data_IF_650431818126
#
_entry.id   IF_650431818126
#
_cell.length_a   1.000
_cell.length_b   1.000
_cell.length_c   1.000
_cell.angle_alpha   90.00
_cell.angle_beta   90.00
_cell.angle_gamma   90.00
#
_symmetry.space_group_name_H-M   'P 1'
#
loop_
_entity.id
_entity.type
_entity.pdbx_description
1 polymer ?
#
# COMPACT_ATOMS: atom_id res chain seq x y z
N UNK A 1 13.60 25.72 -0.38
CA UNK A 1 14.14 26.56 -1.39
C UNK A 1 15.70 25.40 -2.08
N UNK A 2 15.45 24.75 -3.23
CA UNK A 2 16.26 23.83 -4.13
C UNK A 2 16.17 24.08 -5.43
N UNK A 3 16.71 24.68 -6.30
CA UNK A 3 16.92 25.32 -7.40
C UNK A 3 16.80 23.95 -8.35
N UNK A 4 16.31 23.88 -9.56
CA UNK A 4 16.39 22.73 -10.35
C UNK A 4 16.06 22.95 -11.42
N UNK A 5 16.53 22.95 -12.65
CA UNK A 5 16.11 23.63 -13.60
C UNK A 5 16.11 21.59 -14.48
N UNK A 6 15.39 21.42 -15.15
CA UNK A 6 14.41 20.66 -16.16
C UNK A 6 14.58 21.27 -17.55
N UNK A 7 15.87 20.61 -17.88
CA UNK A 7 16.13 21.08 -19.60
C UNK A 7 15.23 19.67 -20.40
N UNK A 8 14.57 20.22 -21.49
CA UNK A 8 13.59 19.30 -22.63
C UNK A 8 12.59 19.01 -21.96
N UNK A 9 11.63 19.49 -22.78
CA UNK A 9 10.13 19.01 -22.73
C UNK A 9 9.73 17.65 -22.76
N UNK A 10 9.44 17.18 -21.11
CA UNK A 10 9.05 15.98 -20.72
C UNK A 10 7.39 16.51 -20.01
N UNK A 11 6.15 16.02 -21.06
CA UNK A 11 4.76 16.31 -20.32
C UNK A 11 4.39 15.34 -19.54
N UNK A 12 4.57 15.76 -18.05
CA UNK A 12 4.19 14.56 -17.08
C UNK A 12 2.50 15.20 -16.92
N UNK A 13 1.67 14.25 -17.17
CA UNK A 13 0.60 13.75 -17.02
C UNK A 13 -0.41 13.90 -15.49
N UNK A 14 -0.63 14.49 -14.28
CA UNK A 14 -1.37 13.69 -13.53
C UNK A 14 -2.72 14.19 -13.80
N UNK A 15 -3.31 13.13 -13.36
CA UNK A 15 -4.85 12.89 -13.62
C UNK A 15 -5.45 12.65 -12.05
N UNK A 16 -5.56 13.97 -11.09
CA UNK A 16 -6.20 13.70 -10.10
C UNK A 16 -7.78 14.07 -9.84
N UNK A 17 -8.30 13.15 -8.61
CA UNK A 17 -9.92 13.92 -8.04
C UNK A 17 -8.96 14.17 -7.15
N UNK A 18 -8.10 14.17 -6.11
CA UNK A 18 -7.72 15.15 -5.20
C UNK A 18 -6.57 14.32 -4.37
N UNK A 19 -5.29 15.19 -4.07
CA UNK A 19 -4.63 15.21 -3.17
C UNK A 19 -4.74 15.11 -2.12
N UNK A 20 -5.31 13.50 -1.17
CA UNK A 20 -5.72 13.82 0.50
C UNK A 20 -3.54 13.35 1.03
N UNK A 21 -3.76 13.81 2.06
CA UNK A 21 -2.04 13.39 2.47
C UNK A 21 -3.09 12.49 4.08
N UNK A 22 -3.07 11.38 3.48
CA UNK A 22 -3.94 9.54 3.97
C UNK A 22 -3.37 9.99 5.40
N UNK A 23 -2.21 10.12 5.62
CA UNK A 23 -1.77 9.98 6.92
C UNK A 23 -1.93 10.81 8.06
N UNK A 24 -2.18 12.01 8.11
CA UNK A 24 -2.93 13.18 8.50
C UNK A 24 -4.12 14.30 8.07
N UNK A 25 -4.63 14.16 6.97
CA UNK A 25 -5.55 14.97 7.35
C UNK A 25 -6.92 13.81 7.44
N UNK A 26 -6.92 12.57 6.25
CA UNK A 26 -8.17 11.94 6.47
C UNK A 26 -8.60 11.89 8.01
N UNK A 27 -7.59 11.84 8.92
CA UNK A 27 -7.60 11.13 10.39
C UNK A 27 -8.50 11.82 11.45
N UNK A 28 -7.67 13.12 11.49
CA UNK A 28 -7.94 14.30 12.21
C UNK A 28 -9.28 15.38 11.30
N UNK A 29 -8.91 15.55 10.50
CA UNK A 29 -10.00 16.69 10.23
C UNK A 29 -11.59 16.23 10.09
N UNK A 30 -12.25 15.11 10.00
CA UNK A 30 -13.48 14.82 10.60
C UNK A 30 -13.42 15.49 12.29
N UNK A 31 -12.44 15.43 13.08
CA UNK A 31 -12.14 16.36 14.90
C UNK A 31 -11.74 17.22 15.13
N UNK A 32 -11.30 18.01 13.91
CA UNK A 32 -10.13 18.77 13.97
C UNK A 32 -10.29 19.98 12.96
N UNK A 33 -10.14 21.30 13.17
CA UNK A 33 -10.18 22.60 11.84
C UNK A 33 -8.80 22.37 11.39
N UNK A 34 -8.61 21.10 10.44
CA UNK A 34 -6.90 21.68 9.83
C UNK A 34 -7.55 21.31 8.44
N UNK A 35 -8.05 22.37 7.60
CA UNK A 35 -7.62 22.37 6.11
C UNK A 35 -6.33 23.02 5.59
N UNK A 36 -5.84 22.39 4.80
CA UNK A 36 -4.99 22.63 4.00
C UNK A 36 -5.13 22.54 2.55
N UNK A 37 -5.17 24.06 1.58
CA UNK A 37 -4.97 24.18 0.47
C UNK A 37 -3.55 23.95 -0.26
N UNK A 38 -3.08 22.96 -0.57
CA UNK A 38 -2.05 22.25 -1.16
C UNK A 38 -1.93 22.43 -3.05
N UNK A 39 -2.36 23.16 -3.24
CA UNK A 39 -2.17 23.37 -4.66
C UNK A 39 -1.25 24.70 -5.00
N UNK A 40 -0.17 24.44 -4.45
CA UNK A 40 1.29 25.39 -4.77
C UNK A 40 2.20 24.18 -5.81
N UNK A 41 1.51 23.69 -6.83
CA UNK A 41 3.11 23.35 -7.77
C UNK A 41 3.03 24.51 -8.12
N UNK A 42 4.50 25.11 -8.14
CA UNK A 42 5.10 25.67 -8.68
C UNK A 42 4.94 25.44 -10.42
N UNK A 43 4.25 26.79 -11.02
CA UNK A 43 4.27 26.49 -12.35
C UNK A 43 6.09 26.61 -13.24
N UNK A 44 6.38 25.25 -13.47
CA UNK A 44 7.64 24.82 -14.27
C UNK A 44 7.17 24.92 -15.73
N UNK A 45 7.65 25.88 -16.24
CA UNK A 45 7.85 25.29 -18.03
C UNK A 45 7.81 24.12 -18.43
N UNK A 46 6.47 23.91 -19.56
CA UNK A 46 6.32 22.73 -19.89
C UNK A 46 5.17 21.62 -19.03
N UNK A 47 4.69 21.76 -18.02
CA UNK A 47 3.57 20.93 -17.47
C UNK A 47 2.51 21.31 -18.27
N UNK A 48 1.52 20.30 -18.06
CA UNK A 48 0.09 19.79 -18.22
C UNK A 48 -0.88 19.19 -17.43
N UNK A 49 -1.38 20.12 -16.67
CA UNK A 49 -2.62 19.50 -15.46
C UNK A 49 -3.78 19.57 -16.16
N UNK A 50 -4.60 17.91 -15.98
CA UNK A 50 -6.12 17.57 -16.23
C UNK A 50 -6.68 16.97 -15.40
N UNK A 51 -7.70 17.84 -14.96
CA UNK A 51 -8.86 17.81 -13.95
C UNK A 51 -9.80 16.30 -14.24
N UNK A 52 -9.47 15.01 -14.33
CA UNK A 52 -10.62 14.04 -15.14
C UNK A 52 -10.21 12.58 -14.57
N UNK A 53 -10.93 12.18 -14.73
CA UNK A 53 -10.73 10.48 -14.23
C UNK A 53 -10.19 9.53 -15.42
N UNK A 54 -9.15 8.67 -15.28
CA UNK A 54 -9.13 8.20 -16.25
C UNK A 54 -9.92 6.20 -16.13
N UNK A 55 -10.46 6.08 -17.29
CA UNK A 55 -11.49 5.10 -17.03
C UNK A 55 -11.13 4.19 -17.80
N UNK A 56 -9.78 4.35 -19.01
CA UNK A 56 -9.26 3.03 -19.57
C UNK A 56 -7.91 3.46 -19.90
N UNK A 57 -7.19 2.57 -20.13
CA UNK A 57 -6.01 2.63 -20.45
C UNK A 57 -5.17 1.56 -21.84
N UNK A 58 -4.76 2.07 -22.73
CA UNK A 58 -4.76 1.26 -23.92
C UNK A 58 -3.17 1.32 -24.28
N UNK A 59 -2.59 0.13 -23.98
CA UNK A 59 -1.28 -0.43 -24.11
C UNK A 59 -1.05 -0.35 -24.99
N UNK A 60 -1.48 -0.76 -26.43
CA UNK A 60 -1.42 -1.23 -27.65
C UNK A 60 -1.10 0.35 -28.52
N UNK A 61 -2.17 0.99 -28.48
CA UNK A 61 -2.03 2.31 -28.87
C UNK A 61 -1.29 3.11 -27.92
N UNK A 62 -0.71 2.93 -27.19
CA UNK A 62 -0.29 3.75 -25.80
C UNK A 62 -0.84 4.93 -25.76
N UNK A 63 -2.29 4.90 -25.49
CA UNK A 63 -3.43 6.20 -24.89
C UNK A 63 -3.88 5.89 -23.78
N UNK A 64 -4.19 6.44 -23.09
CA UNK A 64 -4.98 7.04 -22.18
C UNK A 64 -6.34 7.64 -22.24
N UNK A 65 -7.38 6.59 -21.84
CA UNK A 65 -8.52 7.70 -21.83
C UNK A 65 -9.59 7.89 -21.01
N UNK A 66 -9.79 9.42 -20.51
CA UNK A 66 -10.21 10.28 -19.96
C UNK A 66 -10.85 10.80 -20.00
N UNK A 67 -12.19 11.22 -18.57
CA UNK A 67 -13.40 12.29 -18.39
C UNK A 67 -13.58 12.76 -17.99
N UNK A 68 -13.68 14.37 -17.79
CA UNK A 68 -13.83 15.59 -17.12
C UNK A 68 -14.79 15.34 -16.21
N UNK A 69 -15.14 15.71 -14.80
CA UNK A 69 -16.63 16.00 -14.60
C UNK A 69 -17.01 17.32 -14.81
N UNK A 70 -15.54 18.22 -15.10
CA UNK A 70 -16.16 19.43 -15.71
C UNK A 70 -16.71 19.72 -17.23
N UNK A 71 -18.07 19.21 -17.48
CA UNK A 71 -17.82 19.02 -19.32
C UNK A 71 -17.60 20.53 -19.75
N UNK A 72 -16.97 19.89 -20.55
CA UNK A 72 -15.98 20.59 -21.12
C UNK A 72 -15.95 20.40 -22.75
N UNK A 73 -17.24 20.08 -23.44
CA UNK A 73 -17.27 20.63 -24.90
C UNK A 73 -18.99 20.17 -25.45
N UNK A 74 -19.17 20.79 -26.40
CA UNK A 74 -20.63 20.80 -27.08
C UNK A 74 -21.30 19.72 -27.18
N UNK A 75 -20.53 18.68 -27.14
CA UNK A 75 -21.31 17.32 -27.46
C UNK A 75 -21.23 16.76 -25.76
N UNK A 76 -21.16 17.22 -24.77
CA UNK A 76 -21.66 17.14 -23.33
C UNK A 76 -20.99 16.05 -22.43
N UNK A 77 -20.45 14.57 -22.87
CA UNK A 77 -19.80 13.85 -22.03
C UNK A 77 -18.20 14.04 -21.75
N UNK A 78 -17.65 15.27 -21.84
CA UNK A 78 -16.66 15.62 -21.18
C UNK A 78 -15.08 14.53 -21.48
N UNK A 79 -15.65 13.37 -22.36
CA UNK A 79 -14.80 12.39 -22.77
C UNK A 79 -13.25 13.07 -24.33
N UNK A 80 -11.76 12.52 -23.90
CA UNK A 80 -10.83 13.09 -24.37
C UNK A 80 -9.92 12.00 -24.20
N UNK A 81 -8.83 11.81 -25.16
CA UNK A 81 -7.88 10.53 -24.70
C UNK A 81 -6.34 11.51 -24.81
N UNK A 82 -5.39 10.84 -24.57
CA UNK A 82 -3.83 11.51 -24.28
C UNK A 82 -3.13 10.28 -24.91
N UNK A 83 -2.91 10.68 -26.05
CA UNK A 83 -1.30 10.10 -25.87
C UNK A 83 -0.04 9.86 -25.30
N UNK A 84 1.06 8.64 -24.97
CA UNK A 84 2.28 9.12 -24.61
C UNK A 84 2.99 7.93 -24.58
N UNK A 85 4.37 8.88 -24.53
CA UNK A 85 5.29 7.58 -24.55
C UNK A 85 6.22 6.92 -23.66
N UNK A 86 5.80 7.44 -22.53
CA UNK A 86 5.80 6.98 -21.08
C UNK A 86 4.64 7.11 -20.63
N UNK A 87 3.75 5.77 -19.48
CA UNK A 87 2.70 5.89 -18.73
C UNK A 87 3.50 5.94 -17.06
N UNK A 88 3.61 6.75 -15.95
CA UNK A 88 3.41 6.26 -14.75
C UNK A 88 1.68 5.98 -14.33
N UNK A 89 1.42 4.89 -13.82
CA UNK A 89 0.33 4.31 -13.07
C UNK A 89 0.77 4.69 -11.90
N UNK A 90 -0.30 5.39 -11.03
CA UNK A 90 -0.51 5.96 -9.29
C UNK A 90 -1.81 6.28 -8.60
N UNK A 91 -2.52 5.24 -9.77
CA UNK A 91 -3.83 5.62 -9.02
C UNK A 91 -4.47 5.23 -7.60
N UNK A 92 -3.27 4.61 -6.83
CA UNK A 92 -3.64 3.95 -5.82
C UNK A 92 -4.78 2.86 -5.83
N UNK A 93 -5.24 2.60 -4.45
CA UNK A 93 -6.38 1.98 -4.28
C UNK A 93 -7.69 1.94 -4.41
N UNK A 94 -8.92 1.40 -4.33
CA UNK A 94 -10.14 1.40 -3.65
C UNK A 94 -10.47 0.62 -2.12
N UNK A 95 -11.58 1.03 -1.51
CA UNK A 95 -11.80 0.16 -0.37
C UNK A 95 -12.20 -1.33 -0.69
N UNK A 96 -12.11 -2.25 -0.18
CA UNK A 96 -12.16 -3.98 -0.43
C UNK A 96 -13.35 -4.18 0.61
N UNK A 97 -14.20 -4.53 0.53
CA UNK A 97 -15.70 -4.65 1.32
C UNK A 97 -15.60 -6.24 1.39
N UNK A 98 -14.55 -7.28 0.94
CA UNK A 98 -14.70 -8.64 0.88
C UNK A 98 -15.44 -9.43 0.35
N UNK A 99 -16.24 -8.36 -0.45
CA UNK A 99 -17.73 -9.37 -1.46
C UNK A 99 -18.70 -9.70 -0.21
N UNK A 100 -18.78 -8.97 0.74
CA UNK A 100 -19.76 -8.78 1.74
C UNK A 100 -21.23 -8.20 1.25
N UNK A 101 -22.55 -9.34 1.35
CA UNK A 101 -23.16 -9.67 -0.10
C UNK A 101 -24.41 -8.30 -0.16
N UNK A 102 -24.59 -7.04 0.97
CA UNK A 102 -25.44 -6.16 0.95
C UNK A 102 -24.55 -4.80 0.84
N UNK A 103 -23.51 -4.37 -0.03
CA UNK A 103 -22.85 -3.25 0.63
C UNK A 103 -23.07 -2.22 -0.48
N UNK A 104 -23.53 -2.55 -1.38
CA UNK A 104 -23.08 -1.61 -2.26
C UNK A 104 -24.61 -0.29 -2.53
N UNK A 105 -25.57 -0.71 -2.54
CA UNK A 105 -26.76 0.80 -2.01
C UNK A 105 -26.98 1.20 -1.08
N UNK A 106 -25.92 0.53 0.34
CA UNK A 106 -26.10 1.44 1.83
C UNK A 106 -24.52 1.82 2.09
N UNK A 107 -23.75 1.67 1.09
CA UNK A 107 -21.93 2.62 1.36
C UNK A 107 -22.55 4.46 1.32
N UNK A 108 -23.35 5.03 0.50
CA UNK A 108 -23.75 5.36 0.13
C UNK A 108 -24.53 6.84 1.25
N UNK A 109 -24.79 5.88 2.62
CA UNK A 109 -25.73 6.06 3.26
C UNK A 109 -25.41 5.64 4.74
N UNK A 110 -24.36 4.16 4.38
CA UNK A 110 -24.01 3.93 5.62
C UNK A 110 -22.04 4.30 5.69
N UNK A 111 -21.55 5.12 6.80
CA UNK A 111 -20.94 6.16 7.12
C UNK A 111 -19.40 5.72 6.69
N UNK A 112 -19.17 6.02 5.51
CA UNK A 112 -17.73 6.40 5.32
C UNK A 112 -16.53 5.65 5.22
N UNK A 113 -15.91 5.62 3.86
CA UNK A 113 -14.54 5.09 4.16
C UNK A 113 -13.61 6.11 4.60
N UNK A 114 -12.43 5.97 5.26
CA UNK A 114 -11.83 7.11 5.66
C UNK A 114 -10.08 7.27 4.45
N UNK A 115 -11.02 7.63 3.24
CA UNK A 115 -10.01 7.83 1.93
C UNK A 115 -10.04 8.99 1.89
N UNK A 116 -11.23 9.91 1.46
CA UNK A 116 -11.03 10.92 1.21
C UNK A 116 -11.50 12.12 2.02
N UNK A 117 -11.22 13.51 1.67
CA UNK A 117 -11.41 14.64 2.54
C UNK A 117 -13.00 14.92 2.87
N UNK A 118 -13.88 14.46 1.74
CA UNK A 118 -14.87 14.78 1.95
C UNK A 118 -15.84 13.62 2.43
N UNK A 119 -14.82 12.41 3.04
CA UNK A 119 -15.62 11.11 3.84
C UNK A 119 -15.20 11.80 4.74
N UNK A 120 -14.32 12.78 5.61
CA UNK A 120 -14.41 13.33 6.93
C UNK A 120 -15.25 14.10 7.38
N UNK A 121 -15.95 14.96 6.46
CA UNK A 121 -17.16 15.91 6.90
C UNK A 121 -18.49 14.97 7.11
N UNK A 122 -18.55 13.84 5.94
CA UNK A 122 -19.65 12.92 5.93
C UNK A 122 -19.42 12.39 7.45
N UNK A 123 -18.53 11.96 8.40
CA UNK A 123 -18.30 11.19 9.32
C UNK A 123 -19.02 12.22 10.88
N UNK A 124 -18.54 13.23 10.47
CA UNK A 124 -18.27 14.46 11.50
C UNK A 124 -19.98 14.56 11.65
N UNK A 125 -20.78 14.71 10.22
CA UNK A 125 -22.28 15.16 10.04
C UNK A 125 -22.99 13.92 10.71
N UNK A 126 -22.29 12.74 10.49
CA UNK A 126 -23.10 11.72 10.74
C UNK A 126 -23.12 11.52 12.57
N UNK A 127 -21.79 11.26 13.38
CA UNK A 127 -21.34 11.97 14.39
C UNK A 127 -22.59 12.46 15.26
N UNK A 128 -22.75 13.95 14.46
CA UNK A 128 -23.65 14.65 15.47
C UNK A 128 -24.94 14.44 15.53
N UNK A 129 -25.16 13.59 14.02
CA UNK A 129 -26.84 13.17 13.67
C UNK A 129 -27.42 12.26 15.19
N UNK A 130 -25.82 11.24 15.29
CA UNK A 130 -26.14 10.33 16.41
C UNK A 130 -26.97 10.73 17.30
N UNK A 131 -25.40 12.01 17.84
CA UNK A 131 -25.93 12.73 19.03
C UNK A 131 -27.51 13.56 18.96
N UNK A 132 -28.05 14.09 17.58
CA UNK A 132 -29.28 14.95 17.86
C UNK A 132 -30.48 14.02 17.75
N UNK A 133 -30.02 12.59 17.19
CA UNK A 133 -31.03 12.10 17.04
C UNK A 133 -31.63 11.25 18.66
N UNK A 134 -30.68 10.77 18.61
CA UNK A 134 -30.17 10.36 20.46
C UNK A 134 -30.95 11.62 21.65
N UNK A 135 -31.11 12.49 21.15
CA UNK A 135 -31.26 13.47 22.41
C UNK A 135 -33.03 14.12 22.08
N UNK A 136 -33.45 13.46 21.10
CA UNK A 136 -35.12 13.42 20.57
C UNK A 136 -35.80 13.24 21.60
N UNK A 137 -37.28 13.58 22.37
CA UNK A 137 -37.73 12.84 23.56
C UNK A 137 -38.56 11.56 22.60
N UNK A 138 -39.26 11.32 23.49
CA UNK A 138 -39.94 9.58 23.33
C UNK A 138 -38.95 8.40 22.64
N UNK A 139 -38.04 8.38 22.58
CA UNK A 139 -36.85 7.26 22.11
C UNK A 139 -36.90 6.32 24.05
N UNK A 140 -36.91 5.12 23.15
CA UNK A 140 -36.67 4.34 24.28
C UNK A 140 -34.82 4.32 24.75
N UNK A 141 -34.55 3.79 26.14
CA UNK A 141 -33.03 3.93 26.54
C UNK A 141 -32.14 3.20 25.40
N UNK A 142 -32.92 1.84 25.01
CA UNK A 142 -32.05 0.97 23.83
C UNK A 142 -32.25 1.42 22.59
N UNK A 143 -32.69 2.46 22.01
CA UNK A 143 -32.82 2.84 20.90
C UNK A 143 -31.93 4.01 20.84
N UNK A 144 -31.58 5.17 22.22
CA UNK A 144 -30.84 5.42 22.38
C UNK A 144 -29.44 4.98 22.46
N UNK A 145 -29.19 4.14 23.33
CA UNK A 145 -27.84 2.92 23.39
C UNK A 145 -27.41 2.86 21.55
N UNK A 146 -28.55 1.98 21.18
CA UNK A 146 -28.20 1.95 19.52
C UNK A 146 -27.78 2.79 18.87
N UNK A 147 -28.02 4.41 19.08
CA UNK A 147 -28.04 5.09 17.78
C UNK A 147 -26.38 6.11 18.36
N UNK A 148 -25.90 6.04 19.60
CA UNK A 148 -24.83 6.46 20.50
C UNK A 148 -23.71 4.88 20.04
N UNK A 149 -24.09 4.25 19.54
CA UNK A 149 -23.25 2.83 19.57
C UNK A 149 -22.16 3.22 18.18
N UNK A 150 -21.09 3.84 18.27
CA UNK A 150 -20.42 3.45 16.82
C UNK A 150 -18.96 2.18 16.71
N UNK A 151 -19.64 1.42 15.42
CA UNK A 151 -18.49 0.15 15.39
C UNK A 151 -17.46 0.66 13.99
N UNK A 152 -16.34 0.19 14.72
CA UNK A 152 -15.37 0.74 13.86
C UNK A 152 -14.25 -0.69 13.16
N UNK A 153 -14.72 -1.29 11.65
CA UNK A 153 -14.31 -2.03 11.55
C UNK A 153 -13.07 -2.39 11.06
N UNK A 154 -11.99 -2.88 11.54
CA UNK A 154 -10.67 -3.14 11.34
C UNK A 154 -9.88 -2.50 12.33
N UNK A 155 -8.69 -3.16 12.81
CA UNK A 155 -7.89 -2.94 14.00
C UNK A 155 -6.47 -2.28 13.36
N UNK A 156 -6.39 -1.98 12.05
CA UNK A 156 -5.49 -1.45 11.37
C UNK A 156 -5.13 -0.22 12.31
N UNK A 157 -4.37 0.43 11.46
CA UNK A 157 -3.66 1.92 12.54
C UNK A 157 -4.92 3.13 12.24
N UNK A 158 -5.89 2.91 10.77
CA UNK A 158 -6.75 4.01 10.50
C UNK A 158 -7.72 3.55 11.40
N UNK A 159 -8.25 2.24 11.73
CA UNK A 159 -9.57 2.25 12.43
C UNK A 159 -9.07 2.68 13.58
N UNK A 160 -7.68 2.31 14.38
CA UNK A 160 -7.30 2.39 15.66
C UNK A 160 -6.90 4.41 15.78
N UNK A 161 -6.77 4.87 15.50
CA UNK A 161 -6.10 6.02 15.18
C UNK A 161 -7.70 6.66 15.31
N UNK A 162 -8.73 6.18 14.37
CA UNK A 162 -10.23 7.00 14.46
C UNK A 162 -10.62 6.64 15.45
N UNK A 163 -10.93 5.48 16.15
CA UNK A 163 -11.54 5.15 17.20
C UNK A 163 -11.21 6.05 18.53
N UNK A 164 -9.65 6.09 18.71
CA UNK A 164 -9.01 6.94 19.53
C UNK A 164 -9.74 8.42 19.49
N UNK A 165 -9.66 9.19 18.50
CA UNK A 165 -10.08 10.18 18.02
C UNK A 165 -11.79 10.69 18.45
N UNK A 166 -12.31 9.66 17.72
CA UNK A 166 -13.80 9.94 18.10
C UNK A 166 -14.26 9.91 19.62
N UNK A 167 -13.53 8.96 20.39
CA UNK A 167 -13.48 9.27 21.59
C UNK A 167 -13.35 10.08 22.21
N UNK A 168 -12.45 10.67 21.99
CA UNK A 168 -11.82 12.03 22.49
C UNK A 168 -13.10 12.97 22.12
N UNK A 169 -13.54 12.95 21.13
CA UNK A 169 -14.72 14.17 20.31
C UNK A 169 -15.52 13.97 21.36
N UNK A 170 -16.06 12.46 21.60
CA UNK A 170 -17.24 12.70 22.18
C UNK A 170 -17.20 12.56 23.97
N UNK A 171 -15.88 12.33 24.27
CA UNK A 171 -15.95 12.46 25.80
C UNK A 171 -15.24 13.76 26.32
N UNK A 172 -14.26 15.02 25.00
CA UNK A 172 -14.44 16.32 25.68
C UNK A 172 -15.19 17.27 25.61
N UNK A 173 -15.76 17.39 23.61
CA UNK A 173 -16.69 17.98 22.98
C UNK A 173 -18.25 17.63 23.24
N UNK A 174 -18.76 16.58 22.78
CA UNK A 174 -19.97 16.18 22.72
C UNK A 174 -20.43 15.98 24.14
N UNK A 175 -19.87 15.58 25.02
CA UNK A 175 -20.53 15.43 26.68
C UNK A 175 -20.60 16.79 27.13
N UNK A 176 -19.64 17.70 26.49
CA UNK A 176 -19.92 19.15 27.09
C UNK A 176 -21.75 19.88 26.45
N UNK A 177 -22.26 19.51 24.77
CA UNK A 177 -23.49 19.60 24.54
C UNK A 177 -24.38 18.87 25.04
N UNK A 178 -24.30 17.47 25.02
CA UNK A 178 -25.05 16.44 25.32
C UNK A 178 -24.80 15.52 26.49
N UNK A 179 -25.00 16.31 28.39
CA UNK A 179 -24.51 15.84 28.69
C UNK A 179 -25.39 14.88 29.90
N UNK A 180 -26.11 14.34 29.22
CA UNK A 180 -27.17 13.67 29.19
C UNK A 180 -26.91 12.47 28.62
N UNK A 181 -26.64 12.22 27.60
CA UNK A 181 -25.76 10.92 27.07
C UNK A 181 -24.56 10.61 26.81
N UNK A 182 -23.48 11.35 27.17
CA UNK A 182 -22.26 10.40 27.62
C UNK A 182 -22.34 9.30 27.80
N UNK A 183 -22.78 9.14 29.47
CA UNK A 183 -22.38 7.60 29.50
C UNK A 183 -23.23 6.05 28.38
N UNK A 184 -23.97 6.84 27.72
CA UNK A 184 -24.71 5.97 26.59
C UNK A 184 -23.82 5.83 25.38
N UNK A 185 -22.83 6.73 25.38
CA UNK A 185 -21.81 6.16 23.70
C UNK A 185 -21.17 4.81 24.27
N UNK A 186 -20.95 4.62 23.16
CA UNK A 186 -20.22 3.02 23.37
C UNK A 186 -19.44 3.11 21.74
N UNK A 187 -18.54 2.95 22.28
CA UNK A 187 -16.96 2.45 20.85
C UNK A 187 -16.62 1.17 21.02
N UNK A 188 -16.73 0.35 19.40
CA UNK A 188 -16.32 -0.90 19.21
C UNK A 188 -15.51 -0.97 18.01
N UNK A 189 -14.56 -1.68 18.38
CA UNK A 189 -13.26 -1.40 17.21
C UNK A 189 -13.21 -3.30 17.01
N UNK A 190 -13.90 -3.89 15.64
CA UNK A 190 -13.75 -5.35 15.23
C UNK A 190 -12.77 -5.69 14.63
N UNK A 191 -11.85 -6.39 14.84
CA UNK A 191 -10.64 -7.19 14.50
C UNK A 191 -10.87 -8.08 14.22
N UNK A 192 -10.76 -9.19 12.72
CA UNK A 192 -10.93 -10.23 12.46
C UNK A 192 -9.35 -11.67 13.08
N UNK A 193 -8.33 -10.30 13.01
CA UNK A 193 -6.78 -10.99 13.69
C UNK A 193 -7.13 -11.33 15.20
N UNK A 194 -6.13 -11.85 15.97
CA UNK A 194 -6.00 -12.14 17.47
C UNK A 194 -5.80 -10.42 18.43
N UNK A 195 -4.81 -9.96 17.32
CA UNK A 195 -4.66 -8.31 18.25
C UNK A 195 -4.67 -7.27 17.23
N UNK A 196 -5.54 -5.87 17.78
CA UNK A 196 -4.71 -4.47 16.95
C UNK A 196 -3.42 -4.16 16.30
N UNK A 197 -3.12 -3.37 15.43
CA UNK A 197 -2.00 -3.40 15.04
C UNK A 197 -0.95 -4.11 14.62
N UNK A 198 -1.33 -5.57 14.15
CA UNK A 198 -0.40 -6.40 14.12
C UNK A 198 1.09 -6.24 13.13
N UNK A 199 1.08 -5.02 12.12
CA UNK A 199 1.79 -4.62 11.43
C UNK A 199 3.42 -3.70 12.51
N UNK A 200 2.80 -3.54 14.00
CA UNK A 200 3.59 -3.26 15.15
C UNK A 200 4.29 -4.01 16.20
N UNK A 201 5.18 -4.07 17.13
CA UNK A 201 5.79 -4.64 17.99
C UNK A 201 5.13 -5.10 18.84
N UNK A 202 4.57 -6.52 19.54
CA UNK A 202 3.94 -6.90 20.56
C UNK A 202 4.09 -5.79 21.67
N UNK A 203 4.50 -5.39 22.23
CA UNK A 203 4.50 -4.13 23.44
C UNK A 203 3.95 -2.92 22.81
N UNK A 204 3.90 -2.36 21.26
CA UNK A 204 2.84 -1.34 21.41
C UNK A 204 1.53 -1.49 21.51
N UNK A 205 0.86 -3.07 20.56
CA UNK A 205 -0.29 -3.40 20.55
C UNK A 205 -0.76 -3.83 22.10
N UNK A 206 -0.05 -4.55 22.82
CA UNK A 206 -0.66 -4.60 24.36
C UNK A 206 -0.82 -3.18 25.17
N UNK A 207 -0.04 -2.17 24.47
CA UNK A 207 -0.14 -0.83 25.19
C UNK A 207 -1.60 -0.61 24.58
N UNK A 208 -1.60 -0.37 23.29
CA UNK A 208 -3.17 0.19 23.11
C UNK A 208 -4.13 -0.22 23.31
N UNK A 209 -4.04 -2.08 23.32
CA UNK A 209 -5.00 -2.69 24.00
C UNK A 209 -5.81 -2.24 25.06
N UNK A 210 -4.50 -1.93 26.39
CA UNK A 210 -4.59 -1.61 27.35
C UNK A 210 -5.59 -0.08 27.61
N UNK A 211 -5.00 0.71 26.98
CA UNK A 211 -5.59 2.12 26.75
C UNK A 211 -6.53 1.77 26.32
N UNK A 212 -7.27 1.25 25.29
CA UNK A 212 -8.77 1.11 24.68
C UNK A 212 -9.66 0.87 25.64
N UNK A 213 -8.98 -0.40 26.89
CA UNK A 213 -10.16 -1.02 27.83
C UNK A 213 -10.48 0.44 28.91
N UNK A 214 -8.78 1.31 28.96
CA UNK A 214 -9.43 2.12 29.80
C UNK A 214 -9.83 3.22 29.51
N UNK A 215 -10.56 3.49 28.55
CA UNK A 215 -10.80 4.28 27.87
C UNK A 215 -12.12 4.13 27.74
N UNK A 216 -12.72 2.40 27.84
CA UNK A 216 -13.90 2.16 27.54
C UNK A 216 -14.09 1.60 26.26
N UNK A 217 -13.34 1.58 25.45
CA UNK A 217 -13.14 1.67 23.74
C UNK A 217 -13.46 0.01 23.85
N UNK A 218 -14.28 -0.99 23.39
CA UNK A 218 -14.32 -1.92 23.52
C UNK A 218 -13.95 -2.78 22.11
N UNK A 219 -12.45 -3.78 22.48
CA UNK A 219 -11.89 -4.46 21.05
C UNK A 219 -12.74 -5.36 21.00
N UNK A 220 -12.96 -5.75 19.65
CA UNK A 220 -13.60 -7.02 20.06
C UNK A 220 -12.79 -7.92 18.32
N UNK A 221 -11.73 -8.76 19.27
CA UNK A 221 -10.96 -9.41 17.99
C UNK A 221 -10.95 -11.15 18.05
N UNK A 222 -10.94 -11.54 17.25
CA UNK A 222 -11.25 -12.83 16.02
C UNK A 222 -12.45 -13.02 16.00
N UNK A 223 -13.56 -11.33 15.56
CA UNK A 223 -14.34 -11.48 14.97
C UNK A 223 -14.19 -10.81 13.50
N UNK A 224 -15.05 -11.63 12.48
CA UNK A 224 -15.13 -10.87 11.34
C UNK A 224 -16.33 -10.78 10.45
N UNK A 225 -16.49 -9.83 10.43
CA UNK A 225 -17.55 -9.18 9.72
C UNK A 225 -18.43 -9.72 8.41
N UNK A 226 -19.33 -10.48 8.26
CA UNK A 226 -19.80 -11.44 7.32
C UNK A 226 -21.49 -10.52 7.34
N UNK A 227 -22.04 -9.70 7.34
CA UNK A 227 -23.29 -8.53 6.91
C UNK A 227 -23.04 -7.65 7.62
N UNK A 228 -23.76 -6.24 6.68
CA UNK A 228 -23.59 -5.36 7.47
C UNK A 228 -25.59 -4.48 6.75
N UNK A 229 -26.47 -4.34 7.58
CA UNK A 229 -27.82 -4.07 7.48
C UNK A 229 -27.71 -2.47 8.29
N UNK A 230 -28.68 -1.31 7.55
CA UNK A 230 -29.33 -0.60 8.24
C UNK A 230 -29.58 -0.69 9.79
N UNK A 231 -29.44 -2.21 10.34
CA UNK A 231 -29.57 -1.90 12.04
C UNK A 231 -28.74 -2.29 12.57
N UNK A 232 -28.10 -3.29 12.10
CA UNK A 232 -26.88 -4.07 12.75
C UNK A 232 -25.76 -4.88 11.77
N UNK A 233 -24.60 -5.14 12.81
CA UNK A 233 -23.53 -5.45 11.77
C UNK A 233 -23.61 -6.78 12.42
N UNK A 234 -23.57 -7.82 11.75
CA UNK A 234 -23.01 -9.69 11.93
C UNK A 234 -21.88 -9.61 11.77
N UNK A 235 -21.47 -9.99 13.03
CA UNK A 235 -20.01 -10.35 13.28
C UNK A 235 -19.83 -12.22 13.18
N UNK A 236 -18.96 -12.79 12.92
CA UNK A 236 -18.93 -14.13 13.02
C UNK A 236 -17.18 -14.58 13.87
N UNK A 237 -17.60 -15.61 14.99
CA UNK A 237 -16.17 -15.71 15.85
C UNK A 237 -16.31 -17.44 16.04
N UNK A 238 -15.49 -18.13 15.55
CA UNK A 238 -15.28 -20.05 15.43
C UNK A 238 -15.80 -20.59 16.68
N UNK A 239 -15.43 -19.83 18.04
CA UNK A 239 -15.65 -19.99 19.24
C UNK A 239 -17.25 -19.75 19.59
N UNK A 240 -17.70 -18.37 18.90
CA UNK A 240 -19.23 -17.90 19.61
C UNK A 240 -20.09 -18.01 18.85
N UNK A 241 -19.74 -18.25 17.51
CA UNK A 241 -20.47 -18.13 16.54
C UNK A 241 -20.79 -16.43 15.54
N UNK A 242 -22.48 -16.48 15.26
CA UNK A 242 -22.59 -15.27 14.55
C UNK A 242 -23.06 -14.53 16.11
N UNK A 243 -22.70 -13.43 15.69
CA UNK A 243 -22.96 -12.29 16.99
C UNK A 243 -24.24 -10.78 15.50
N UNK A 244 -25.09 -10.10 16.12
CA UNK A 244 -25.61 -9.47 15.92
C UNK A 244 -25.53 -8.11 16.73
N UNK A 245 -24.78 -6.82 16.13
CA UNK A 245 -24.25 -5.77 16.69
C UNK A 245 -25.57 -4.50 16.49
N UNK A 246 -26.18 -3.99 17.23
CA UNK A 246 -26.84 -2.63 16.89
C UNK A 246 -25.92 -2.11 16.82
N UNK A 247 -26.29 -0.23 15.92
CA UNK A 247 -25.19 0.86 16.04
C UNK A 247 -25.79 1.61 15.37
N UNK A 248 -25.21 2.79 15.87
CA UNK A 248 -26.17 4.24 15.08
C UNK A 248 -25.29 4.64 14.08
N UNK A 249 -23.61 3.99 13.80
CA UNK A 249 -22.96 4.49 12.57
C UNK A 249 -22.04 3.36 12.68
N UNK A 250 -21.28 2.94 11.81
CA UNK A 250 -20.32 2.14 11.31
C UNK A 250 -19.46 2.60 10.20
N UNK A 251 -18.18 2.58 10.52
CA UNK A 251 -16.69 2.99 9.47
C UNK A 251 -15.97 1.52 9.36
N UNK A 252 -15.93 1.36 8.21
CA UNK A 252 -14.99 0.62 7.26
C UNK A 252 -13.72 1.16 7.10
N UNK A 253 -12.74 0.18 8.18
CA UNK A 253 -10.99 1.06 7.85
C UNK A 253 -9.97 0.24 7.61
N UNK A 254 -11.03 -1.05 6.90
CA UNK A 254 -10.13 -2.05 6.36
C UNK A 254 -9.85 -2.53 4.96
N UNK A 255 -9.14 -3.71 4.69
CA UNK A 255 -8.60 -3.58 3.19
C UNK A 255 -9.32 -2.70 1.97
N UNK A 256 -8.05 -3.10 1.18
CA UNK A 256 -7.39 -2.08 -0.07
C UNK A 256 -8.03 -3.14 -1.46
N UNK A 257 -7.96 -2.96 -2.06
CA UNK A 257 -8.22 -3.80 -3.53
C UNK A 257 -8.16 -2.68 -4.64
N UNK A 258 -7.82 -3.58 -5.82
CA UNK A 258 -7.68 -2.80 -7.52
C UNK A 258 -8.63 -2.29 -7.63
N UNK A 259 -7.93 -0.73 -8.63
CA UNK A 259 -9.15 -0.04 -9.13
C UNK A 259 -9.41 -0.56 -10.41
N UNK A 260 -10.84 -0.86 -10.97
CA UNK A 260 -11.36 -1.25 -11.81
C UNK A 260 -10.72 -0.61 -13.42
N UNK A 261 -10.20 0.32 -13.64
CA UNK A 261 -9.22 0.83 -14.68
C UNK A 261 -8.13 -0.08 -14.48
N UNK A 262 -7.70 -0.09 -13.50
CA UNK A 262 -6.81 -0.68 -13.53
C UNK A 262 -6.31 -2.79 -13.24
N UNK A 263 -7.59 -3.22 -13.14
CA UNK A 263 -8.05 -4.17 -13.10
C UNK A 263 -8.25 -4.55 -14.66
N UNK A 264 -8.89 -3.68 -15.31
CA UNK A 264 -9.35 -3.79 -16.92
C UNK A 264 -7.67 -4.01 -17.77
N UNK A 265 -6.64 -2.95 -17.46
CA UNK A 265 -5.34 -2.85 -17.71
C UNK A 265 -4.77 -3.98 -17.69
N UNK A 266 -4.67 -4.83 -16.57
CA UNK A 266 -4.00 -5.83 -15.79
C UNK A 266 -4.52 -7.20 -16.71
N UNK A 267 -5.33 -6.89 -17.25
CA UNK A 267 -6.37 -8.10 -17.86
C UNK A 267 -5.75 -7.98 -19.19
N UNK A 268 -5.49 -6.78 -19.74
CA UNK A 268 -4.93 -6.52 -21.52
C UNK A 268 -3.54 -7.22 -21.28
N UNK A 269 -2.79 -6.76 -20.03
CA UNK A 269 -1.43 -7.70 -20.10
C UNK A 269 -1.21 -8.77 -19.59
N UNK A 270 -1.68 -9.33 -19.15
CA UNK A 270 -1.75 -10.86 -19.14
C UNK A 270 -1.72 -10.84 -17.61
N UNK A 271 -2.02 -10.19 -16.73
CA UNK A 271 -2.00 -10.13 -15.04
C UNK A 271 -2.97 -10.12 -14.47
N UNK A 272 -4.39 -10.41 -15.20
CA UNK A 272 -5.23 -10.25 -14.23
C UNK A 272 -5.80 -11.12 -13.39
N UNK A 273 -4.57 -12.24 -13.34
CA UNK A 273 -5.03 -13.10 -11.88
C UNK A 273 -4.41 -12.73 -10.58
N UNK A 274 -3.88 -11.23 -10.48
CA UNK A 274 -3.15 -11.18 -9.44
C UNK A 274 -4.33 -10.13 -8.69
N UNK A 275 -3.53 -9.64 -7.45
CA UNK A 275 -4.08 -8.66 -6.48
C UNK A 275 -3.72 -6.90 -6.74
N UNK A 276 -2.44 -6.88 -7.46
CA UNK A 276 -1.97 -5.82 -7.70
C UNK A 276 -1.38 -5.95 -9.46
N UNK A 277 -0.90 -4.45 -9.74
CA UNK A 277 -0.08 -4.40 -10.87
C UNK A 277 0.78 -4.71 -10.30
N UNK A 278 1.66 -5.76 -11.16
CA UNK A 278 2.99 -6.65 -11.19
C UNK A 278 4.10 -5.37 -11.61
N UNK A 279 4.73 -5.25 -11.15
CA UNK A 279 6.24 -4.31 -11.50
C UNK A 279 7.62 -5.14 -11.08
N UNK A 280 8.41 -4.67 -12.08
CA UNK A 280 9.62 -5.20 -11.22
C UNK A 280 10.77 -3.88 -10.60
N UNK A 281 12.04 -4.86 -10.14
CA UNK A 281 12.49 -3.68 -9.34
C UNK A 281 12.82 -2.47 -9.81
N UNK A 282 12.44 -2.19 -10.89
CA UNK A 282 12.66 -0.73 -11.26
C UNK A 282 11.21 0.07 -11.62
N UNK A 283 10.26 -0.30 -10.95
CA UNK A 283 8.91 0.04 -10.96
C UNK A 283 8.21 -0.28 -12.11
N UNK A 284 9.35 -0.77 -13.39
CA UNK A 284 8.70 -0.81 -14.59
C UNK A 284 7.31 -2.30 -14.46
N UNK A 285 6.24 -1.85 -15.60
CA UNK A 285 4.76 -2.88 -15.07
C UNK A 285 5.48 -3.96 -15.94
N UNK A 286 5.08 -5.49 -15.18
CA UNK A 286 6.04 -6.50 -16.03
C UNK A 286 5.01 -6.90 -17.20
N UNK A 287 5.50 -7.26 -18.58
CA UNK A 287 4.49 -7.36 -19.86
C UNK A 287 4.03 -6.43 -20.71
N UNK A 288 4.71 -5.08 -20.35
CA UNK A 288 4.36 -3.87 -20.87
C UNK A 288 5.55 -2.73 -20.65
N UNK A 289 6.49 -2.81 -22.19
CA UNK A 289 6.81 -1.44 -22.23
C UNK A 289 6.49 0.12 -21.96
N UNK A 290 7.48 0.57 -21.06
CA UNK A 290 7.06 2.34 -21.95
C UNK A 290 6.01 2.71 -20.53
N UNK A 291 5.85 1.43 -19.94
CA UNK A 291 4.89 1.87 -18.95
C UNK A 291 5.30 1.43 -17.17
N UNK A 292 4.75 2.37 -16.25
CA UNK A 292 5.38 2.19 -14.37
C UNK A 292 3.98 2.14 -13.60
N UNK A 293 4.47 1.85 -12.73
CA UNK A 293 3.67 2.00 -11.57
C UNK A 293 3.80 1.71 -10.22
N UNK A 294 3.37 2.72 -9.24
CA UNK A 294 3.80 3.14 -8.03
C UNK A 294 2.53 3.28 -7.09
N UNK A 295 3.12 2.99 -5.56
CA UNK A 295 1.99 3.25 -4.75
C UNK A 295 0.93 1.68 -4.32
N UNK A 296 -0.37 2.27 -4.05
CA UNK A 296 -1.28 1.07 -3.50
C UNK A 296 -1.77 0.26 -5.05
N UNK A 297 -1.37 0.58 -6.21
CA UNK A 297 -1.73 0.12 -7.19
C UNK A 297 -1.10 -0.86 -7.76
N UNK A 298 0.25 -1.03 -7.21
CA UNK A 298 1.21 -1.83 -7.56
C UNK A 298 2.07 -2.53 -6.79
N UNK A 299 2.73 -3.54 -7.32
CA UNK A 299 3.83 -4.64 -5.86
C UNK A 299 4.63 -4.61 -6.84
N UNK A 300 5.99 -4.30 -6.28
CA UNK A 300 7.21 -4.92 -6.68
C UNK A 300 7.25 -6.41 -7.05
N UNK A 301 7.47 -7.33 -7.92
CA UNK A 301 7.57 -8.62 -8.05
C UNK A 301 8.98 -9.19 -7.68
N UNK A 302 9.59 -9.14 -6.39
CA UNK A 302 10.70 -9.60 -6.12
C UNK A 302 11.40 -10.89 -6.91
N UNK A 303 12.35 -10.57 -7.57
CA UNK A 303 13.35 -11.83 -8.41
C UNK A 303 13.57 -12.70 -7.68
N UNK A 304 13.24 -14.12 -7.41
CA UNK A 304 13.98 -15.49 -6.31
C UNK A 304 15.02 -15.20 -7.19
N UNK A 305 16.23 -15.54 -6.46
CA UNK A 305 17.54 -15.97 -6.31
C UNK A 305 17.85 -17.25 -7.32
N UNK A 306 16.91 -18.59 -6.42
CA UNK A 306 16.61 -19.77 -7.34
C UNK A 306 16.00 -19.86 -8.71
N UNK A 307 15.44 -18.92 -9.03
CA UNK A 307 15.10 -18.28 -10.83
C UNK A 307 15.94 -18.29 -11.70
N UNK A 308 17.27 -17.58 -10.78
CA UNK A 308 18.26 -17.37 -12.03
C UNK A 308 19.34 -17.69 -11.34
N UNK A 309 19.60 -18.96 -10.39
CA UNK A 309 20.50 -19.55 -10.43
C UNK A 309 21.94 -19.68 -10.90
N UNK A 310 21.13 -20.92 -11.88
CA UNK A 310 22.16 -21.21 -12.71
C UNK A 310 23.06 -19.69 -13.89
N UNK A 311 21.96 -19.02 -13.87
CA UNK A 311 22.47 -18.02 -14.47
C UNK A 311 23.73 -16.95 -13.66
N UNK A 312 23.15 -17.01 -12.58
CA UNK A 312 24.50 -16.66 -11.72
C UNK A 312 25.40 -17.21 -11.56
N UNK A 313 25.34 -18.38 -11.57
CA UNK A 313 26.55 -19.47 -11.60
C UNK A 313 27.33 -18.98 -13.04
N UNK A 314 26.92 -19.13 -14.08
CA UNK A 314 27.56 -19.29 -15.37
C UNK A 314 27.82 -17.66 -15.44
N UNK A 315 27.39 -16.44 -15.03
CA UNK A 315 28.16 -15.05 -14.74
C UNK A 315 29.29 -15.16 -13.69
N UNK A 316 29.04 -15.52 -12.51
CA UNK A 316 30.32 -16.31 -11.85
C UNK A 316 31.52 -16.72 -12.08
N UNK A 317 30.96 -17.39 -13.08
CA UNK A 317 32.17 -18.80 -13.87
C UNK A 317 33.12 -18.19 -15.13
N UNK A 318 33.81 -17.16 -15.08
CA UNK A 318 34.50 -16.88 -15.71
C UNK A 318 35.71 -17.05 -16.42
N UNK A 319 35.72 -18.23 -15.81
CA UNK A 319 37.37 -19.49 -16.53
C UNK A 319 36.12 -20.48 -17.35
N UNK A 320 35.19 -20.70 -16.89
CA UNK A 320 34.31 -21.55 -17.39
C UNK A 320 35.05 -23.16 -16.97
N UNK A 321 35.54 -22.76 -15.78
CA UNK A 321 36.08 -24.30 -15.05
C UNK A 321 34.68 -25.30 -14.56
N UNK A 322 33.51 -24.96 -14.50
CA UNK A 322 32.62 -25.39 -14.17
C UNK A 322 32.34 -25.41 -12.41
N UNK A 323 33.08 -24.46 -12.15
CA UNK A 323 33.38 -24.52 -10.31
C UNK A 323 33.67 -23.09 -10.17
N UNK A 324 33.38 -22.67 -8.84
CA UNK A 324 33.37 -21.02 -8.35
C UNK A 324 34.09 -21.28 -6.88
N UNK A 325 35.24 -20.10 -7.42
CA UNK A 325 36.21 -19.78 -6.37
C UNK A 325 36.09 -18.80 -5.60
N UNK A 326 36.14 -18.47 -4.24
CA UNK A 326 35.33 -17.69 -3.89
C UNK A 326 35.91 -16.37 -4.15
N UNK A 327 37.04 -16.06 -4.67
CA UNK A 327 37.08 -14.61 -5.53
C UNK A 327 36.00 -14.34 -6.56
N UNK A 328 35.69 -15.74 -7.55
CA UNK A 328 34.28 -15.61 -8.45
C UNK A 328 32.89 -14.88 -7.77
N UNK A 329 33.26 -15.89 -6.70
CA UNK A 329 32.07 -14.98 -5.92
C UNK A 329 31.68 -13.89 -5.21
N UNK A 330 32.57 -13.24 -5.03
CA UNK A 330 32.85 -12.28 -3.96
C UNK A 330 32.96 -11.40 -5.18
N UNK A 331 33.03 -11.24 -6.39
CA UNK A 331 33.49 -10.47 -7.70
C UNK A 331 32.10 -9.98 -7.93
N UNK A 332 30.75 -11.31 -8.24
CA UNK A 332 29.64 -10.80 -8.64
C UNK A 332 28.91 -10.61 -7.11
N UNK A 333 29.11 -10.85 -6.13
CA UNK A 333 28.35 -10.73 -4.78
C UNK A 333 27.65 -9.21 -4.57
N UNK A 334 28.46 -8.46 -4.72
CA UNK A 334 27.72 -6.99 -4.99
C UNK A 334 26.53 -6.61 -5.79
N UNK A 335 26.64 -7.29 -6.99
CA UNK A 335 25.71 -7.46 -7.90
C UNK A 335 24.67 -8.06 -8.07
N UNK A 336 24.84 -9.32 -7.54
CA UNK A 336 24.05 -10.08 -6.94
C UNK A 336 22.83 -9.60 -5.60
N UNK A 337 23.61 -8.78 -4.90
CA UNK A 337 22.96 -8.47 -3.65
C UNK A 337 22.19 -7.25 -4.14
N UNK A 338 22.88 -6.65 -5.11
CA UNK A 338 21.80 -5.46 -5.60
C UNK A 338 20.94 -5.43 -5.76
N UNK A 339 20.84 -6.81 -6.90
CA UNK A 339 19.47 -7.42 -8.00
C UNK A 339 18.62 -8.40 -6.69
N UNK A 340 18.94 -8.67 -5.74
CA UNK A 340 18.29 -9.50 -4.69
C UNK A 340 18.72 -9.11 -3.49
N UNK A 341 18.41 -8.26 -3.31
CA UNK A 341 18.10 -7.72 -1.64
C UNK A 341 18.26 -8.86 -0.69
N UNK A 342 16.87 -10.14 -0.75
CA UNK A 342 16.72 -11.43 0.35
C UNK A 342 18.30 -11.65 0.60
N UNK A 343 19.22 -11.72 -0.79
CA UNK A 343 20.60 -12.33 -0.10
C UNK A 343 20.91 -11.73 0.85
N UNK A 344 21.26 -9.78 0.99
CA UNK A 344 21.95 -9.79 1.75
C UNK A 344 21.42 -9.79 3.11
N UNK A 345 19.39 -9.64 3.23
CA UNK A 345 19.11 -9.81 4.71
C UNK A 345 19.24 -11.60 4.96
N UNK A 346 19.64 -12.64 4.26
CA UNK A 346 19.88 -13.84 4.72
C UNK A 346 21.44 -14.13 5.13
N UNK A 347 22.53 -13.44 4.79
CA UNK A 347 23.52 -13.43 5.09
C UNK A 347 23.51 -12.69 6.91
N UNK A 348 22.86 -11.29 7.05
CA UNK A 348 22.55 -10.54 8.24
C UNK A 348 21.66 -11.69 9.31
N UNK A 349 20.96 -12.09 8.89
CA UNK A 349 20.18 -12.66 9.19
C UNK A 349 20.69 -14.11 10.00
N UNK A 350 21.49 -14.83 9.42
CA UNK A 350 22.52 -15.97 10.11
C UNK A 350 23.85 -15.53 10.83
N UNK A 351 24.02 -14.38 10.96
CA UNK A 351 25.19 -13.74 11.82
C UNK A 351 26.20 -13.90 10.41
N UNK A 352 26.05 -13.94 8.88
CA UNK A 352 27.26 -14.42 8.33
C UNK A 352 27.63 -13.26 7.95
N UNK A 353 28.75 -12.96 8.16
CA UNK A 353 30.25 -11.99 7.55
C UNK A 353 29.80 -12.38 5.71
N UNK A 354 29.93 -12.83 5.08
CA UNK A 354 30.09 -13.15 3.43
C UNK A 354 29.77 -14.43 3.58
N UNK A 355 29.79 -14.73 2.18
CA UNK A 355 28.90 -16.51 1.73
C UNK A 355 29.98 -17.02 2.03
N UNK A 356 31.48 -17.17 2.07
CA UNK A 356 32.48 -17.99 3.02
C UNK A 356 31.69 -18.99 4.17
N UNK A 357 31.09 -18.21 4.66
CA UNK A 357 29.86 -18.66 6.06
C UNK A 357 29.09 -19.67 5.51
N UNK A 358 28.55 -19.30 4.67
CA UNK A 358 27.39 -19.96 4.33
C UNK A 358 28.09 -21.21 3.45
N UNK A 359 29.23 -21.53 3.21
CA UNK A 359 29.88 -22.36 2.87
C UNK A 359 30.74 -23.58 3.42
N UNK A 360 30.46 -22.39 4.87
CA UNK A 360 31.73 -23.56 6.09
C UNK A 360 30.67 -24.49 6.29
N UNK A 361 30.70 -25.63 6.62
CA UNK A 361 30.19 -27.37 6.59
C UNK A 361 29.68 -27.17 8.11
N UNK A 362 28.50 -27.45 8.26
CA UNK A 362 27.81 -27.96 9.88
C UNK A 362 28.61 -28.38 10.79
N UNK A 363 30.27 -28.77 10.64
CA UNK A 363 30.92 -29.66 11.52
C UNK A 363 32.04 -28.49 11.87
N UNK A 364 32.08 -27.57 11.44
CA UNK A 364 32.91 -26.31 11.93
C UNK A 364 34.46 -27.05 11.90
N UNK A 365 34.60 -27.31 10.23
CA UNK A 365 36.32 -27.03 10.20
C UNK A 365 36.70 -26.26 9.35
N UNK A 366 37.42 -25.48 9.91
CA UNK A 366 37.89 -24.13 9.04
C UNK A 366 39.67 -24.44 8.55
N UNK A 367 39.01 -25.24 7.44
CA UNK A 367 41.07 -25.31 6.46
C UNK A 367 40.13 -25.54 5.25
N UNK A 368 40.49 -24.56 3.90
CA UNK A 368 41.49 -24.56 3.01
C UNK A 368 40.68 -23.35 2.19
N UNK A 369 41.53 -22.55 1.74
CA UNK A 369 41.14 -21.24 0.73
C UNK A 369 40.71 -22.04 -0.97
N UNK A 370 40.63 -23.06 -0.85
CA UNK A 370 40.80 -24.09 -1.93
C UNK A 370 39.13 -24.44 -2.75
N UNK A 371 38.31 -24.53 -1.82
CA UNK A 371 36.94 -24.96 -2.01
C UNK A 371 36.42 -24.44 -3.01
N UNK A 372 36.65 -24.89 -4.37
CA UNK A 372 35.66 -24.81 -5.40
C UNK A 372 34.41 -25.26 -5.55
N UNK A 373 33.46 -24.37 -5.61
CA UNK A 373 31.93 -24.91 -5.98
C UNK A 373 31.17 -25.25 -7.04
N UNK A 374 30.80 -26.22 -7.16
CA UNK A 374 30.21 -27.29 -8.61
C UNK A 374 28.65 -26.02 -8.24
N UNK A 375 27.75 -26.60 -9.27
CA UNK A 375 26.42 -26.02 -9.29
C UNK A 375 25.43 -26.48 -8.14
N UNK A 376 25.64 -27.91 -7.53
CA UNK A 376 24.80 -28.05 -6.72
C UNK A 376 24.98 -27.91 -5.60
N UNK A 377 25.94 -27.39 -4.95
CA UNK A 377 26.81 -27.28 -3.86
C UNK A 377 26.46 -25.59 -3.95
N UNK A 378 26.12 -24.75 -4.73
CA UNK A 378 25.46 -23.37 -5.21
C UNK A 378 24.23 -23.28 -4.62
N UNK A 379 23.93 -24.24 -5.55
CA UNK A 379 22.34 -24.47 -5.24
C UNK A 379 21.72 -24.62 -4.14
N UNK A 380 22.37 -25.05 -3.68
CA UNK A 380 22.21 -25.67 -1.78
C UNK A 380 22.72 -24.89 -0.62
N UNK A 381 23.72 -24.14 -0.88
CA UNK A 381 24.05 -22.63 0.01
C UNK A 381 23.24 -21.72 -0.14
N UNK A 382 22.23 -21.30 -1.81
CA UNK A 382 21.42 -20.21 -1.57
C UNK A 382 20.13 -20.83 -1.28
N UNK A 383 19.58 -22.38 -1.61
CA UNK A 383 18.34 -22.94 -0.98
C UNK A 383 17.17 -22.02 -0.61
N UNK A 384 17.69 -21.65 0.71
CA UNK A 384 17.09 -21.04 1.80
C UNK A 384 16.70 -19.13 1.46
N UNK A 385 17.60 -18.52 0.67
CA UNK A 385 17.57 -17.46 0.84
C UNK A 385 16.25 -16.34 0.41
N UNK A 386 15.44 -17.41 -0.55
CA UNK A 386 14.34 -16.73 -1.38
C UNK A 386 12.89 -16.71 -0.26
N UNK A 387 13.62 -17.28 1.01
CA UNK A 387 12.55 -17.17 2.45
C UNK A 387 12.65 -15.93 3.23
N UNK A 388 13.76 -15.32 2.97
CA UNK A 388 14.04 -13.26 3.56
C UNK A 388 13.38 -12.38 2.43
N UNK A 389 12.66 -12.92 1.14
CA UNK A 389 12.11 -11.91 0.86
C UNK A 389 10.93 -11.58 1.52
N UNK A 390 11.03 -9.84 0.97
CA UNK A 390 10.22 -9.28 1.91
C UNK A 390 9.38 -7.76 0.58
N UNK A 391 8.15 -7.85 1.08
CA UNK A 391 7.06 -7.24 0.58
C UNK A 391 7.04 -5.57 0.92
N UNK A 392 7.26 -4.75 0.06
CA UNK A 392 7.01 -3.17 0.73
C UNK A 392 5.33 -3.15 1.25
N UNK A 393 5.36 -2.46 1.88
CA UNK A 393 3.99 -1.59 2.49
C UNK A 393 3.62 -1.23 1.36
N UNK A 394 1.68 -0.94 1.48
CA UNK A 394 1.07 -0.20 0.95
C UNK A 394 0.89 0.90 1.67
N UNK A 395 2.11 2.31 1.60
CA UNK A 395 2.06 3.14 2.67
C UNK A 395 2.25 4.63 1.43
N UNK A 396 1.67 5.71 2.24
CA UNK A 396 2.06 6.80 1.36
C UNK A 396 3.77 7.13 1.38
N UNK A 397 4.71 6.87 2.60
CA UNK A 397 5.80 6.66 2.70
C UNK A 397 6.25 5.96 1.46
N UNK A 398 5.92 4.77 1.01
CA UNK A 398 7.08 4.10 -0.01
C UNK A 398 6.68 4.70 -1.23
N UNK A 399 5.09 4.97 -1.25
CA UNK A 399 5.41 5.50 -2.42
C UNK A 399 5.46 6.85 -2.89
N UNK A 400 5.85 7.64 -1.64
CA UNK A 400 6.55 8.91 -2.06
C UNK A 400 8.19 8.52 -2.22
N UNK A 401 8.88 7.45 -1.99
CA UNK A 401 10.05 7.17 -1.90
C UNK A 401 10.16 6.79 -3.56
N UNK A 402 9.19 6.07 -4.10
CA UNK A 402 9.27 5.72 -5.56
C UNK A 402 8.94 6.45 -6.29
N UNK A 403 7.96 7.89 -6.47
CA UNK A 403 7.88 8.58 -6.85
C UNK A 403 9.04 9.26 -6.95
N UNK A 404 10.47 9.35 -6.44
CA UNK A 404 11.26 10.51 -5.84
C UNK A 404 11.81 9.28 -7.06
N UNK A 405 12.35 8.03 -6.84
CA UNK A 405 13.16 7.53 -7.50
C UNK A 405 13.04 7.40 -8.89
N UNK A 406 11.49 7.39 -8.95
CA UNK A 406 10.96 7.68 -10.76
C UNK A 406 11.39 8.71 -10.98
N UNK A 407 11.13 9.40 -10.86
CA UNK A 407 11.80 10.98 -11.09
C UNK A 407 13.71 11.04 -11.60
N UNK A 408 14.48 10.92 -10.60
CA UNK A 408 15.13 10.91 -10.40
C UNK A 408 15.86 9.95 -11.76
N UNK A 409 15.39 8.83 -12.04
CA UNK A 409 15.67 7.51 -12.77
C UNK A 409 15.47 8.62 -14.42
N UNK A 410 14.45 8.82 -14.44
CA UNK A 410 13.80 9.84 -15.77
C UNK A 410 14.98 10.68 -16.08
N UNK A 411 15.07 11.58 -14.83
CA UNK A 411 15.65 12.70 -15.10
C UNK A 411 17.32 12.56 -15.68
N UNK A 412 18.02 11.25 -15.01
CA UNK A 412 19.12 10.96 -15.50
C UNK A 412 19.23 10.11 -16.76
N UNK A 413 18.12 9.71 -17.32
CA UNK A 413 17.54 8.47 -18.49
C UNK A 413 18.85 8.39 -19.24
N UNK A 414 19.31 9.68 -19.75
CA UNK A 414 19.99 9.96 -21.31
C UNK A 414 21.52 9.18 -20.74
N UNK A 415 21.57 9.98 -19.98
CA UNK A 415 23.09 9.60 -19.11
C UNK A 415 22.84 8.59 -18.59
N UNK A 416 22.10 7.72 -17.95
CA UNK A 416 22.18 6.56 -17.45
C UNK A 416 22.42 5.39 -18.89
N UNK A 417 21.67 5.56 -19.81
CA UNK A 417 21.69 4.91 -20.91
C UNK A 417 23.63 4.61 -21.36
N UNK A 418 24.18 5.61 -21.35
CA UNK A 418 25.56 6.05 -21.72
C UNK A 418 26.54 5.23 -20.59
N UNK A 419 26.31 5.64 -19.46
CA UNK A 419 27.06 4.89 -18.27
C UNK A 419 26.05 4.39 -17.22
N UNK A 420 25.72 3.32 -17.16
CA UNK A 420 24.71 2.13 -16.52
C UNK A 420 25.52 2.53 -15.00
N UNK A 421 24.53 2.77 -13.91
CA UNK A 421 25.17 2.74 -12.54
C UNK A 421 24.33 1.54 -11.46
N UNK A 422 23.33 0.70 -12.56
CA UNK A 422 22.68 -0.43 -12.15
C UNK A 422 23.77 -1.66 -12.06
N UNK A 423 22.90 -3.27 -11.29
CA UNK A 423 23.89 -4.10 -11.35
C UNK A 423 24.24 -4.80 -12.48
N UNK A 424 24.83 -5.81 -12.79
CA UNK A 424 24.91 -6.85 -14.03
C UNK A 424 23.89 -7.13 -14.17
N UNK A 425 23.37 -7.13 -15.79
CA UNK A 425 22.53 -8.09 -16.68
C UNK A 425 22.18 -9.79 -16.41
N UNK A 426 22.01 -10.37 -15.25
CA UNK A 426 22.35 -12.01 -15.19
C UNK A 426 21.88 -12.89 -16.07
N UNK A 427 20.77 -12.48 -16.77
CA UNK A 427 19.87 -12.92 -18.26
C UNK A 427 20.41 -12.28 -19.60
N UNK A 428 21.70 -11.18 -19.27
CA UNK A 428 21.44 -10.22 -20.68
C UNK A 428 23.16 -9.99 -20.40
N UNK A 429 23.24 -9.15 -21.18
CA UNK A 429 24.92 -8.52 -21.60
C UNK A 429 24.45 -6.57 -20.69
N UNK A 430 25.58 -6.74 -19.90
CA UNK A 430 25.87 -5.25 -20.17
C UNK A 430 25.80 -4.95 -18.42
N UNK A 431 24.70 -3.84 -18.34
CA UNK A 431 24.43 -3.18 -16.69
C UNK A 431 23.47 -2.94 -16.77
N UNK A 432 22.47 -2.41 -15.90
CA UNK A 432 20.87 -2.26 -15.35
C UNK A 432 21.15 -0.66 -15.67
N UNK A 433 20.64 0.23 -16.18
CA UNK A 433 20.48 1.50 -16.94
C UNK A 433 20.71 2.06 -14.80
N UNK A 434 19.60 1.58 -14.24
CA UNK A 434 19.92 2.42 -13.23
C UNK A 434 19.93 1.15 -11.74
N UNK A 435 19.80 1.92 -10.56
CA UNK A 435 20.09 1.10 -9.61
C UNK A 435 18.85 0.37 -9.38
N UNK A 436 18.50 -0.37 -8.37
CA UNK A 436 17.10 -0.93 -8.29
C UNK A 436 16.78 -0.60 -7.15
N UNK A 437 14.74 0.30 -7.41
CA UNK A 437 14.51 0.54 -6.19
C UNK A 437 14.68 -0.26 -4.56
N UNK A 438 14.72 -0.19 -3.87
CA UNK A 438 15.01 -0.95 -2.37
C UNK A 438 14.30 -0.31 -1.02
#
# INVERSE_FOLDING_TARGET
MYEYRLGSMSKMIFLFNHRAFADFLLKRVPFCNAYSNDLQMTQKVGFRFWEAECFKIDPVKKKVHCRSNIGTNRDGNGEFTVDYDYLIIALGAKPNTFNTPEKIYFLTKVDVFVQEVEDAQKIRRSVMNCFENASLPNLSEEERRKNLHFVIVGGGPTGVEFAAELHDFATEDLAKLYPTLKDLVRISVIEAGEHILTMFDKRITKFAEEKFQRDGIEVKTNFRVVKVTDKAITMTNKATGEINVPYGMAVWSTGIGTRPVVLDFMKQIGQGNRRALATDEWLRVCNCEGVYALGDCATISQRKVMEDISEIFRVADVDCSGTLTLKEIKDVLGDISERYPQVELYLKSKQMKNFVDLLGDAEGNPLKESKELDIEEFKKALAHVDSQVKMLPATAQVAAQQGNYLAQCFNKMKICEEHPEGPLRIRGQGRHRFRPFR
#
